data_IF_489138209372
#
_entry.id   IF_489138209372
#
_cell.length_a   1.000
_cell.length_b   1.000
_cell.length_c   1.000
_cell.angle_alpha   90.00
_cell.angle_beta   90.00
_cell.angle_gamma   90.00
#
_symmetry.space_group_name_H-M   'P 1'
#
loop_
_entity.id
_entity.type
_entity.pdbx_description
1 polymer ?
#
# COMPACT_ATOMS: atom_id res chain seq x y z
N UNK A 1 27.75 -37.40 8.86
CA UNK A 1 27.36 -36.68 7.02
C UNK A 1 27.23 -35.60 6.71
N UNK A 2 28.22 -34.68 6.82
CA UNK A 2 27.89 -33.07 6.58
C UNK A 2 27.62 -33.13 5.47
N UNK A 3 26.25 -32.69 5.10
CA UNK A 3 26.35 -32.00 3.47
C UNK A 3 26.67 -30.48 3.33
N UNK A 4 28.14 -30.30 2.34
CA UNK A 4 28.78 -29.45 2.32
C UNK A 4 27.36 -28.33 2.39
N UNK A 5 27.11 -27.53 3.10
CA UNK A 5 25.90 -26.09 2.75
C UNK A 5 27.08 -25.48 1.96
N UNK A 6 28.36 -25.10 1.49
CA UNK A 6 28.68 -24.00 0.85
C UNK A 6 28.93 -23.98 -0.78
N UNK A 7 28.83 -25.78 -1.26
CA UNK A 7 28.88 -26.02 -2.56
C UNK A 7 27.47 -25.79 -3.04
N UNK A 8 26.28 -25.67 -2.05
CA UNK A 8 25.27 -25.99 -2.44
C UNK A 8 24.58 -24.74 -2.24
N UNK A 9 24.99 -23.50 -2.05
CA UNK A 9 24.71 -22.45 -2.29
C UNK A 9 25.40 -21.49 -3.06
N UNK A 10 26.55 -21.81 -3.90
CA UNK A 10 27.06 -21.09 -4.93
C UNK A 10 26.41 -22.10 -6.18
N UNK A 11 26.29 -23.39 -6.03
CA UNK A 11 24.67 -23.99 -6.99
C UNK A 11 23.83 -22.83 -7.37
N UNK A 12 23.16 -22.83 -5.75
CA UNK A 12 21.96 -22.28 -5.90
C UNK A 12 22.08 -20.74 -6.10
N UNK A 13 22.81 -19.98 -6.20
CA UNK A 13 23.03 -18.12 -6.51
C UNK A 13 23.51 -18.12 -7.97
N UNK A 14 23.77 -19.30 -8.10
CA UNK A 14 24.44 -19.40 -9.65
C UNK A 14 22.36 -19.56 -10.60
N UNK A 15 21.73 -20.25 -10.40
CA UNK A 15 20.62 -20.63 -10.64
C UNK A 15 19.68 -19.45 -10.50
N UNK A 16 19.79 -18.80 -9.75
CA UNK A 16 18.98 -17.58 -8.88
C UNK A 16 19.50 -16.33 -9.86
N UNK A 17 20.85 -16.07 -10.46
CA UNK A 17 21.06 -15.31 -11.19
C UNK A 17 20.47 -15.25 -12.84
N UNK A 18 20.53 -16.36 -12.88
CA UNK A 18 19.94 -16.85 -14.08
C UNK A 18 18.44 -16.61 -14.32
N UNK A 19 17.80 -17.18 -13.32
CA UNK A 19 16.14 -16.87 -13.15
C UNK A 19 16.22 -15.08 -12.92
N UNK A 20 17.12 -14.44 -12.42
CA UNK A 20 16.78 -12.66 -12.72
C UNK A 20 17.25 -12.30 -13.60
N UNK A 21 18.20 -13.05 -14.71
CA UNK A 21 18.73 -12.21 -15.87
C UNK A 21 17.91 -13.03 -16.74
N UNK A 22 17.15 -13.73 -16.78
CA UNK A 22 16.16 -13.95 -17.43
C UNK A 22 14.61 -13.31 -17.50
N UNK A 23 14.39 -12.52 -16.71
CA UNK A 23 13.50 -12.02 -16.14
C UNK A 23 12.31 -12.87 -15.37
N UNK A 24 12.54 -14.11 -15.38
CA UNK A 24 11.56 -15.43 -14.71
C UNK A 24 11.45 -14.79 -13.27
N UNK A 25 10.50 -15.89 -12.77
CA UNK A 25 10.48 -15.77 -11.34
C UNK A 25 10.81 -16.96 -10.41
N UNK A 26 11.01 -16.19 -9.28
CA UNK A 26 11.23 -17.43 -8.35
C UNK A 26 10.03 -17.72 -7.56
N UNK A 27 9.92 -18.97 -7.35
CA UNK A 27 9.04 -19.62 -6.55
C UNK A 27 9.63 -19.96 -5.00
N UNK A 28 8.31 -20.41 -4.07
CA UNK A 28 8.55 -20.50 -2.79
C UNK A 28 9.33 -21.72 -2.19
N UNK A 29 9.64 -22.58 -3.52
CA UNK A 29 10.24 -23.73 -3.32
C UNK A 29 12.00 -23.67 -4.05
N UNK A 30 12.01 -22.54 -4.30
CA UNK A 30 13.48 -22.01 -5.53
C UNK A 30 14.02 -21.38 -4.15
N UNK A 31 15.56 -22.17 -3.87
CA UNK A 31 16.34 -21.63 -3.75
C UNK A 31 16.38 -19.92 -4.11
N UNK A 32 16.88 -18.96 -2.71
CA UNK A 32 17.00 -17.54 -2.73
C UNK A 32 17.76 -16.93 -2.10
N UNK A 33 18.73 -16.51 -2.16
CA UNK A 33 19.85 -15.53 -1.13
C UNK A 33 18.96 -15.26 0.05
N UNK A 34 19.44 -15.36 1.26
CA UNK A 34 18.82 -14.46 2.58
C UNK A 34 18.17 -13.36 2.71
N UNK A 35 19.56 -12.14 1.82
CA UNK A 35 19.25 -10.63 1.55
C UNK A 35 17.71 -10.66 0.45
N UNK A 36 17.67 -11.31 -0.61
CA UNK A 36 16.59 -11.25 -1.27
C UNK A 36 15.32 -11.49 -0.41
N UNK A 37 15.29 -12.66 0.11
CA UNK A 37 14.34 -13.13 0.82
C UNK A 37 13.65 -12.02 2.46
N UNK A 38 14.67 -11.68 3.21
CA UNK A 38 14.61 -10.35 4.22
C UNK A 38 14.56 -9.09 3.24
N UNK A 39 14.34 -9.07 2.14
CA UNK A 39 14.09 -7.67 1.40
C UNK A 39 12.53 -7.60 0.59
N UNK A 40 12.14 -9.20 0.50
CA UNK A 40 10.92 -9.06 -0.37
C UNK A 40 9.86 -9.48 1.29
N UNK A 41 10.08 -9.74 2.25
CA UNK A 41 9.42 -9.91 3.60
C UNK A 41 8.76 -8.99 4.22
N UNK A 42 10.28 -7.83 4.09
CA UNK A 42 10.52 -6.61 4.19
C UNK A 42 9.11 -5.82 3.44
N UNK A 43 9.32 -5.80 1.95
CA UNK A 43 8.76 -4.90 1.58
C UNK A 43 6.95 -5.57 1.22
N UNK A 44 6.59 -6.73 0.98
CA UNK A 44 5.89 -7.41 1.10
C UNK A 44 4.39 -6.94 2.29
N UNK A 45 5.64 -6.96 3.83
CA UNK A 45 4.73 -6.87 5.51
C UNK A 45 4.53 -5.21 5.02
N UNK A 46 5.37 -4.55 4.69
CA UNK A 46 4.87 -3.40 4.59
C UNK A 46 3.95 -2.60 3.87
N UNK A 47 4.06 -3.12 2.83
CA UNK A 47 2.56 -3.29 1.13
C UNK A 47 1.06 -3.54 2.18
N UNK A 48 1.26 -4.80 2.88
CA UNK A 48 0.09 -5.70 3.83
C UNK A 48 -0.34 -4.73 4.97
N UNK A 49 0.81 -4.03 5.75
CA UNK A 49 0.51 -3.14 6.45
C UNK A 49 -0.26 -1.85 5.62
N UNK A 50 0.31 -1.01 4.86
CA UNK A 50 -0.36 -0.14 3.75
C UNK A 50 -1.77 -0.45 3.86
N UNK A 51 -2.09 -1.42 3.31
CA UNK A 51 -3.23 -2.16 2.75
C UNK A 51 -4.32 -1.71 3.82
N UNK A 52 -4.29 -2.71 5.43
CA UNK A 52 -4.62 -2.90 6.73
C UNK A 52 -4.70 -1.59 7.40
N UNK A 53 -4.18 -0.79 7.23
CA UNK A 53 -4.07 0.82 7.80
C UNK A 53 -4.63 1.69 7.22
N UNK A 54 -4.77 1.34 5.22
CA UNK A 54 -5.56 2.31 4.50
C UNK A 54 -6.92 2.59 5.07
N UNK A 55 -7.30 1.30 5.58
CA UNK A 55 -8.76 0.79 5.71
C UNK A 55 -9.32 2.01 6.65
N UNK A 56 -8.58 2.41 8.00
CA UNK A 56 -9.48 2.72 9.08
C UNK A 56 -9.58 4.61 8.69
N UNK A 57 -9.06 5.39 7.76
CA UNK A 57 -9.69 6.64 7.63
C UNK A 57 -10.65 6.69 6.60
N UNK A 58 -11.32 5.82 5.73
CA UNK A 58 -12.41 5.52 4.74
C UNK A 58 -13.39 4.57 6.09
N UNK A 59 -12.89 3.67 6.11
CA UNK A 59 -14.18 3.15 7.15
C UNK A 59 -14.75 3.90 8.25
N UNK A 60 -14.17 4.83 8.74
CA UNK A 60 -14.84 5.93 9.12
C UNK A 60 -15.95 6.88 8.93
N UNK A 61 -15.95 6.87 7.20
CA UNK A 61 -17.16 7.52 6.35
C UNK A 61 -18.15 6.89 5.69
N UNK A 62 -17.89 5.50 6.21
CA UNK A 62 -18.89 4.63 5.59
C UNK A 62 -20.34 5.12 5.99
N UNK A 63 -20.64 5.33 7.18
CA UNK A 63 -22.03 6.06 8.08
C UNK A 63 -22.00 7.14 7.63
N UNK A 64 -21.21 8.05 7.54
CA UNK A 64 -21.15 9.46 6.79
C UNK A 64 -21.26 9.53 5.67
N UNK A 65 -20.99 8.73 4.61
CA UNK A 65 -21.28 8.99 3.06
C UNK A 65 -22.44 9.38 2.96
N UNK A 66 -23.05 10.62 2.04
CA UNK A 66 -23.91 11.54 1.81
C UNK A 66 -25.16 10.43 1.23
N UNK A 67 -24.92 9.24 0.37
CA UNK A 67 -25.78 8.21 -0.21
C UNK A 67 -25.96 7.21 -0.18
N UNK A 68 -26.99 5.98 0.33
CA UNK A 68 -27.05 4.67 0.07
C UNK A 68 -25.97 4.00 -0.75
N UNK A 69 -26.52 4.37 -1.85
CA UNK A 69 -25.26 4.05 -2.55
C UNK A 69 -23.82 4.85 -2.66
N UNK A 70 -23.41 5.51 -1.90
CA UNK A 70 -21.81 6.10 -1.75
C UNK A 70 -21.71 5.33 -0.64
N UNK A 71 -22.39 4.75 0.39
CA UNK A 71 -21.97 3.89 1.63
C UNK A 71 -21.51 2.80 1.06
N UNK A 72 -22.66 2.10 0.40
CA UNK A 72 -22.28 0.95 -0.80
C UNK A 72 -20.92 0.71 -1.14
N UNK A 73 -20.66 1.54 -2.05
CA UNK A 73 -19.55 1.89 -2.81
C UNK A 73 -18.57 1.71 -1.68
N UNK A 74 -17.99 2.45 -0.42
CA UNK A 74 -17.34 2.88 0.23
C UNK A 74 -16.86 1.42 1.22
N UNK A 75 -18.05 0.87 1.43
CA UNK A 75 -18.01 -0.58 2.40
C UNK A 75 -17.40 -1.49 1.18
N UNK A 76 -17.81 -1.73 0.18
CA UNK A 76 -16.57 -2.38 -1.09
C UNK A 76 -15.09 -2.13 -1.25
N UNK A 77 -15.41 -0.83 -1.05
CA UNK A 77 -13.51 -0.24 -1.09
C UNK A 77 -12.77 -0.88 0.10
N UNK A 78 -13.29 -0.38 1.37
CA UNK A 78 -12.64 -1.12 2.61
C UNK A 78 -12.50 -2.71 3.13
N UNK A 79 -13.54 -3.03 2.03
CA UNK A 79 -13.75 -4.72 2.64
C UNK A 79 -12.49 -4.67 1.06
N UNK A 80 -12.24 -4.56 -0.24
CA UNK A 80 -11.34 -4.85 -0.76
C UNK A 80 -9.88 -4.58 0.06
N UNK A 81 -9.42 -3.33 0.23
CA UNK A 81 -8.25 -2.83 1.16
C UNK A 81 -7.70 -4.11 1.81
N UNK A 82 -9.12 -4.80 2.88
CA UNK A 82 -8.76 -5.84 3.87
C UNK A 82 -8.29 -7.31 3.05
N UNK A 83 -9.06 -7.48 1.95
CA UNK A 83 -8.46 -8.60 1.10
C UNK A 83 -7.40 -8.57 0.60
N UNK A 84 -6.67 -7.29 -0.02
CA UNK A 84 -5.37 -6.70 -0.54
C UNK A 84 -4.16 -7.27 0.85
N UNK A 85 -4.43 -6.52 1.96
CA UNK A 85 -4.04 -6.96 3.02
C UNK A 85 -3.66 -8.95 3.09
N UNK A 86 -5.09 -9.26 3.01
CA UNK A 86 -4.31 -10.64 3.40
C UNK A 86 -4.25 -11.73 2.40
N UNK A 87 -4.02 -11.25 0.92
CA UNK A 87 -3.26 -11.33 -0.05
C UNK A 87 -1.81 -11.35 0.09
N UNK A 88 -1.35 -10.01 0.59
CA UNK A 88 0.04 -10.18 1.02
C UNK A 88 0.50 -10.83 1.98
N UNK A 89 -0.40 -10.93 3.29
CA UNK A 89 0.18 -11.88 4.60
C UNK A 89 0.66 -13.08 3.72
N UNK A 90 0.08 -13.38 2.86
CA UNK A 90 -0.45 -14.93 2.60
C UNK A 90 1.01 -15.38 1.57
N UNK A 91 1.63 -14.04 0.69
CA UNK A 91 2.35 -13.86 0.17
C UNK A 91 3.85 -14.21 0.95
N UNK A 92 4.01 -12.94 1.76
CA UNK A 92 4.63 -13.22 3.49
C UNK A 92 5.13 -14.51 3.93
N UNK A 93 3.78 -14.87 3.95
CA UNK A 93 3.64 -16.60 4.94
C UNK A 93 4.55 -17.55 4.01
N UNK A 94 4.93 -17.31 3.15
CA UNK A 94 5.55 -18.44 1.86
C UNK A 94 6.92 -18.14 1.82
N UNK A 95 7.59 -16.89 2.65
CA UNK A 95 8.85 -16.70 3.02
C UNK A 95 9.00 -17.25 4.10
N UNK A 96 8.29 -17.66 5.05
CA UNK A 96 8.13 -18.32 6.54
C UNK A 96 8.09 -17.38 7.80
N UNK A 97 7.38 -15.54 7.54
CA UNK A 97 7.02 -14.67 8.25
C UNK A 97 5.58 -15.35 9.00
N UNK A 98 5.25 -15.48 10.17
CA UNK A 98 3.99 -16.02 10.33
C UNK A 98 2.82 -14.48 10.38
N UNK A 99 1.39 -15.20 10.47
CA UNK A 99 0.33 -14.16 10.25
C UNK A 99 0.68 -13.20 11.59
N UNK A 100 0.65 -14.01 12.69
CA UNK A 100 0.48 -13.13 14.03
C UNK A 100 1.59 -12.50 14.16
N UNK A 101 2.76 -12.47 13.92
CA UNK A 101 4.13 -11.67 13.86
C UNK A 101 3.55 -10.64 13.53
N UNK A 102 3.09 -10.78 12.07
CA UNK A 102 2.84 -9.66 10.97
C UNK A 102 1.64 -9.25 12.22
N UNK A 103 0.74 -9.26 12.52
CA UNK A 103 0.25 -8.88 13.03
C UNK A 103 0.25 -7.95 14.54
N UNK A 104 1.17 -8.34 15.36
CA UNK A 104 1.89 -8.20 16.55
C UNK A 104 2.69 -6.86 16.30
N UNK A 105 3.18 -6.89 15.21
CA UNK A 105 3.81 -5.61 14.32
C UNK A 105 2.88 -4.51 14.41
N UNK A 106 1.42 -4.94 13.85
CA UNK A 106 0.47 -3.60 13.72
C UNK A 106 0.52 -3.22 15.11
N UNK A 107 0.07 -3.78 16.41
CA UNK A 107 -0.64 -3.45 17.24
C UNK A 107 0.48 -3.16 18.31
N UNK A 108 1.74 -3.64 18.24
CA UNK A 108 2.88 -3.04 19.14
C UNK A 108 3.01 -1.70 18.73
N UNK A 109 3.47 -1.05 17.20
CA UNK A 109 3.42 -0.26 16.90
C UNK A 109 4.75 0.10 15.59
N UNK A 110 4.79 -1.19 16.02
CA UNK A 110 6.33 -1.49 14.87
C UNK A 110 6.49 -1.50 13.58
N UNK A 111 5.29 -1.91 13.16
CA UNK A 111 4.51 -2.57 11.91
C UNK A 111 5.44 -0.89 10.69
N UNK A 112 6.07 -0.90 9.70
CA UNK A 112 6.41 0.06 8.73
C UNK A 112 5.15 -0.08 7.48
N UNK A 113 4.39 1.10 7.37
CA UNK A 113 3.20 1.17 6.24
C UNK A 113 3.86 2.52 5.53
N UNK A 114 2.63 2.77 4.61
CA UNK A 114 2.87 4.13 3.95
C UNK A 114 2.14 5.43 4.59
N UNK A 115 3.26 6.35 5.00
CA UNK A 115 3.31 7.93 5.99
C UNK A 115 1.81 7.99 5.47
N UNK A 116 1.02 8.21 4.35
CA UNK A 116 0.11 8.83 3.73
C UNK A 116 -1.30 8.54 4.92
N UNK A 117 -1.53 7.25 5.33
CA UNK A 117 -1.93 7.39 6.18
C UNK A 117 -1.93 7.72 7.81
N UNK A 118 -1.50 8.16 8.05
CA UNK A 118 -1.19 8.98 8.98
C UNK A 118 -1.27 10.79 8.88
N UNK A 119 -1.97 10.87 7.79
CA UNK A 119 -2.91 12.25 7.51
C UNK A 119 -4.60 12.18 8.19
N UNK A 120 -5.03 13.31 8.36
CA UNK A 120 -6.79 12.97 8.54
C UNK A 120 -7.18 13.67 7.18
N UNK A 121 -8.52 12.66 7.27
CA UNK A 121 -9.79 12.85 6.69
C UNK A 121 -10.76 13.71 7.41
N UNK A 122 -11.06 14.69 6.93
CA UNK A 122 -11.63 15.65 7.63
C UNK A 122 -13.05 15.91 7.09
N UNK A 123 -13.21 16.17 5.63
CA UNK A 123 -14.42 16.07 4.82
C UNK A 123 -15.13 15.03 4.07
N UNK A 124 -16.00 15.07 3.31
CA UNK A 124 -16.38 13.92 2.83
C UNK A 124 -15.40 13.83 1.03
N UNK A 125 -14.71 14.98 0.68
CA UNK A 125 -14.07 15.08 -0.37
C UNK A 125 -12.61 14.93 -0.11
N UNK A 126 -12.37 14.87 1.06
CA UNK A 126 -11.04 13.64 1.24
C UNK A 126 -11.51 12.03 0.95
N UNK A 127 -12.15 11.30 1.09
CA UNK A 127 -12.66 10.52 0.18
C UNK A 127 -12.41 10.35 -1.56
N UNK A 128 -12.91 11.25 -1.56
CA UNK A 128 -12.62 11.64 -3.14
C UNK A 128 -10.88 11.78 -3.32
N UNK A 129 -9.94 12.56 -2.80
CA UNK A 129 -8.90 12.98 -2.86
C UNK A 129 -8.22 11.89 -2.84
N UNK A 130 -8.39 10.94 -1.41
CA UNK A 130 -7.95 9.47 -0.92
C UNK A 130 -7.93 8.42 -2.60
N UNK A 131 -9.03 8.50 -3.06
CA UNK A 131 -9.56 7.09 -4.59
C UNK A 131 -8.72 7.84 -5.18
N UNK A 132 -8.60 8.93 -5.94
CA UNK A 132 -8.18 9.84 -6.68
C UNK A 132 -6.82 10.04 -6.51
N UNK A 133 -5.78 10.77 -5.53
CA UNK A 133 -4.60 10.87 -5.57
C UNK A 133 -3.53 9.45 -4.82
N UNK A 134 -4.38 8.63 -3.65
CA UNK A 134 -3.91 7.94 -2.98
C UNK A 134 -3.70 6.46 -3.58
N UNK A 135 -4.70 6.45 -4.26
CA UNK A 135 -5.09 5.15 -4.79
C UNK A 135 -4.49 5.09 -6.13
N UNK A 136 -4.61 6.80 -6.76
CA UNK A 136 -3.89 6.70 -7.94
C UNK A 136 -2.13 6.23 -8.03
N UNK A 137 -1.71 7.17 -6.81
CA UNK A 137 0.20 6.72 -6.42
C UNK A 137 -0.23 5.28 -6.41
N UNK A 138 -0.60 4.55 -5.60
CA UNK A 138 -0.84 3.04 -5.38
C UNK A 138 -0.33 2.28 -6.81
N UNK A 139 -1.64 3.07 -7.65
CA UNK A 139 -1.59 2.24 -8.86
C UNK A 139 -0.23 2.47 -9.83
N UNK A 140 0.00 3.67 -9.57
CA UNK A 140 2.10 3.67 -10.48
C UNK A 140 2.75 2.75 -9.82
N UNK A 141 2.34 2.77 -8.92
CA UNK A 141 3.82 2.28 -7.81
C UNK A 141 3.68 0.22 -7.98
N UNK A 142 2.20 -0.04 -8.26
CA UNK A 142 2.02 -1.55 -7.96
C UNK A 142 1.65 -2.00 -9.11
N UNK A 143 1.16 -1.53 -10.58
CA UNK A 143 1.24 -1.89 -11.56
C UNK A 143 2.69 -2.74 -12.23
N UNK A 144 3.71 -2.02 -11.90
CA UNK A 144 5.05 -2.49 -12.28
C UNK A 144 5.58 -3.60 -11.71
N UNK A 145 4.64 -4.09 -10.09
CA UNK A 145 4.78 -5.11 -9.15
C UNK A 145 4.32 -6.29 -9.52
N UNK A 146 3.47 -6.21 -10.41
CA UNK A 146 2.88 -7.17 -11.51
C UNK A 146 3.51 -8.08 -12.23
N UNK A 147 4.89 -7.46 -12.25
CA UNK A 147 6.02 -8.03 -12.86
C UNK A 147 7.41 -8.15 -11.85
N UNK A 148 7.07 -8.36 -10.63
CA UNK A 148 7.96 -8.28 -9.69
C UNK A 148 8.58 -10.26 -9.99
N UNK A 149 9.67 -10.41 -9.73
CA UNK A 149 10.58 -11.22 -9.45
C UNK A 149 10.19 -12.75 -8.63
N UNK A 150 9.19 -12.19 -7.37
CA UNK A 150 9.16 -13.26 -6.80
C UNK A 150 7.02 -14.00 -6.73
N UNK A 151 7.16 -14.58 -7.35
CA UNK A 151 6.15 -15.17 -8.18
C UNK A 151 4.55 -14.49 -6.93
N UNK A 152 4.34 -15.33 -5.99
CA UNK A 152 3.22 -14.80 -5.38
C UNK A 152 3.26 -13.49 -4.70
N UNK A 153 3.91 -12.48 -4.98
CA UNK A 153 4.19 -11.06 -4.98
C UNK A 153 3.20 -10.54 -5.86
N UNK A 154 3.73 -10.80 -7.48
CA UNK A 154 3.42 -10.74 -8.28
C UNK A 154 1.92 -11.14 -8.96
N UNK A 155 1.92 -12.28 -8.59
CA UNK A 155 0.12 -12.88 -8.44
C UNK A 155 -0.49 -12.21 -7.76
N UNK A 156 -0.43 -11.66 -6.75
CA UNK A 156 -1.13 -10.92 -5.48
C UNK A 156 -1.57 -9.55 -6.18
N UNK A 157 -0.67 -9.25 -6.64
CA UNK A 157 -0.67 -7.92 -7.69
C UNK A 157 -1.69 -7.77 -8.68
N UNK A 158 -1.65 -8.70 -9.26
CA UNK A 158 -2.72 -8.92 -10.51
C UNK A 158 -3.61 -8.14 -10.09
N UNK A 159 -4.40 -8.92 -8.75
CA UNK A 159 -5.65 -9.07 -8.69
C UNK A 159 -5.82 -7.22 -8.06
N UNK A 160 -5.12 -7.37 -7.11
CA UNK A 160 -4.58 -5.99 -5.94
C UNK A 160 -4.93 -4.81 -7.57
N UNK A 161 -4.58 -4.61 -8.53
CA UNK A 161 -4.44 -3.78 -9.28
C UNK A 161 -5.27 -3.19 -10.01
N UNK A 162 -6.37 -4.45 -10.71
CA UNK A 162 -7.56 -4.20 -10.73
C UNK A 162 -8.63 -4.17 -10.07
N UNK A 163 -9.03 -4.04 -8.95
CA UNK A 163 -9.95 -3.62 -7.48
C UNK A 163 -9.20 -2.04 -7.26
N UNK A 164 -8.03 -1.71 -7.13
CA UNK A 164 -7.47 -0.16 -6.89
C UNK A 164 -8.01 0.41 -8.41
N UNK A 165 -8.27 0.33 -9.74
CA UNK A 165 -8.54 0.97 -10.59
C UNK A 165 -9.91 1.36 -10.24
N UNK A 166 -10.93 0.37 -9.80
CA UNK A 166 -12.11 0.56 -9.20
C UNK A 166 -11.85 2.00 -8.20
N UNK A 167 -11.03 1.88 -7.29
CA UNK A 167 -11.33 2.78 -6.51
C UNK A 167 -10.61 4.11 -7.10
N UNK A 168 -9.99 4.28 -7.40
CA UNK A 168 -9.59 5.58 -8.09
C UNK A 168 -10.54 6.01 -8.98
N UNK A 169 -11.51 5.29 -9.64
CA UNK A 169 -12.09 5.80 -10.50
C UNK A 169 -13.47 6.38 -9.18
N UNK A 170 -13.62 5.65 -8.47
CA UNK A 170 -14.77 6.34 -7.35
C UNK A 170 -14.09 7.51 -6.91
N UNK A 171 -12.94 7.56 -6.59
CA UNK A 171 -12.78 8.88 -5.82
C UNK A 171 -12.42 10.34 -6.68
N UNK A 172 -12.24 10.15 -8.19
CA UNK A 172 -12.29 11.03 -9.38
C UNK A 172 -13.54 11.52 -9.55
N UNK A 173 -14.60 10.42 -9.75
CA UNK A 173 -16.16 10.76 -9.96
C UNK A 173 -16.60 11.72 -8.19
N UNK A 174 -16.24 11.11 -7.49
CA UNK A 174 -16.38 12.31 -6.04
C UNK A 174 -16.08 13.68 -6.41
N UNK A 175 -14.80 13.53 -6.49
CA UNK A 175 -14.38 15.40 -6.87
C UNK A 175 -15.05 15.59 -8.07
N UNK A 176 -15.16 15.16 -9.03
CA UNK A 176 -15.99 15.56 -10.37
C UNK A 176 -17.69 15.96 -10.20
N UNK A 177 -18.10 15.19 -9.18
CA UNK A 177 -19.16 15.80 -8.92
C UNK A 177 -19.35 16.93 -7.81
N UNK A 178 -18.25 17.28 -6.57
CA UNK A 178 -18.08 18.19 -5.96
C UNK A 178 -17.76 19.59 -6.60
N UNK A 179 -17.15 19.65 -7.84
CA UNK A 179 -16.72 20.69 -8.92
C UNK A 179 -17.87 20.96 -9.54
N UNK A 180 -18.60 20.68 -9.67
CA UNK A 180 -19.86 20.78 -10.39
C UNK A 180 -20.78 21.00 -9.37
N UNK A 181 -20.88 21.10 -8.40
CA UNK A 181 -21.48 21.21 -7.42
C UNK A 181 -21.90 23.59 -6.69
N UNK A 182 -22.08 23.12 -5.61
CA UNK A 182 -22.11 24.64 -5.02
C UNK A 182 -20.52 25.02 -5.02
N UNK A 183 -20.66 26.47 -4.75
CA UNK A 183 -19.48 26.91 -4.26
C UNK A 183 -18.57 26.30 -3.47
N UNK A 184 -19.56 26.03 -1.88
CA UNK A 184 -19.07 25.43 -0.78
C UNK A 184 -18.66 24.00 -1.07
N UNK A 185 -18.95 23.54 -2.02
CA UNK A 185 -18.47 21.90 -2.90
C UNK A 185 -17.18 22.15 -3.01
N UNK A 186 -16.92 22.74 -4.51
CA UNK A 186 -15.66 23.07 -5.27
C UNK A 186 -14.91 23.84 -4.19
N UNK A 187 -15.06 24.44 -3.35
CA UNK A 187 -13.82 24.75 -2.06
C UNK A 187 -13.68 23.62 -1.46
N UNK A 188 -14.59 22.71 -0.97
CA UNK A 188 -13.86 21.56 0.02
C UNK A 188 -12.90 20.41 -0.85
N UNK A 189 -13.57 20.26 -2.27
CA UNK A 189 -12.92 19.62 -3.10
C UNK A 189 -11.50 20.19 -3.55
N UNK A 190 -11.20 21.20 -3.43
CA UNK A 190 -9.94 21.94 -3.86
C UNK A 190 -8.85 22.09 -2.26
N UNK A 191 -9.68 22.20 -1.12
CA UNK A 191 -9.27 22.33 0.04
C UNK A 191 -8.67 20.73 0.10
N UNK A 192 -9.11 19.60 -0.31
CA UNK A 192 -9.12 18.22 0.19
C UNK A 192 -7.88 18.22 -0.81
N UNK A 193 -8.19 18.49 -1.76
CA UNK A 193 -6.71 18.58 -3.12
C UNK A 193 -5.58 18.97 -2.36
N UNK A 194 -5.46 20.22 -2.21
CA UNK A 194 -4.42 20.83 -1.33
C UNK A 194 -3.42 19.95 -0.36
N UNK A 195 -4.69 19.18 0.51
CA UNK A 195 -3.92 18.49 1.43
C UNK A 195 -3.63 17.33 1.39
N UNK A 196 -3.68 16.70 0.43
CA UNK A 196 -3.47 14.91 -0.14
C UNK A 196 -2.37 15.14 -1.22
N UNK A 197 -2.06 16.10 -2.22
CA UNK A 197 -0.80 16.10 -2.98
C UNK A 197 -0.16 15.86 -2.43
N UNK A 198 0.74 16.68 -1.92
CA UNK A 198 2.12 16.29 -1.21
C UNK A 198 2.33 15.09 -0.94
N UNK A 199 1.56 14.75 0.28
CA UNK A 199 1.89 13.43 1.20
C UNK A 199 1.62 12.15 -0.08
N UNK A 200 0.50 12.47 -1.19
CA UNK A 200 0.19 11.32 -2.71
C UNK A 200 2.03 10.93 -3.37
N UNK A 201 2.39 12.27 -3.64
CA UNK A 201 3.98 12.43 -3.91
C UNK A 201 4.88 11.68 -2.72
N UNK A 202 5.18 11.57 -1.97
CA UNK A 202 5.76 11.21 -0.89
C UNK A 202 5.78 9.55 -0.93
N UNK A 203 4.38 9.03 -1.14
CA UNK A 203 4.27 7.68 -1.36
C UNK A 203 5.00 6.47 -2.09
N UNK A 204 5.88 7.42 -2.67
CA UNK A 204 7.34 6.66 -4.16
C UNK A 204 8.43 6.62 -2.80
N UNK A 205 8.07 7.39 -1.94
CA UNK A 205 9.73 7.21 -0.97
C UNK A 205 10.52 8.42 -1.11
N UNK A 206 11.63 8.50 -0.35
CA UNK A 206 12.30 9.88 -0.46
C UNK A 206 13.33 9.58 -2.14
N UNK A 207 14.16 10.59 -2.67
CA UNK A 207 14.40 10.92 -4.01
C UNK A 207 15.28 9.56 -3.75
N UNK A 208 15.73 8.99 -5.10
CA UNK A 208 16.88 7.79 -5.53
C UNK A 208 17.96 7.78 -4.95
N UNK A 209 18.81 9.38 -4.83
CA UNK A 209 19.69 9.21 -3.38
C UNK A 209 19.85 9.07 -2.70
N UNK A 210 18.58 8.96 -1.63
CA UNK A 210 18.44 8.89 -0.28
C UNK A 210 17.85 7.58 -0.35
N UNK A 211 17.52 6.57 -1.13
CA UNK A 211 16.72 5.46 -0.96
C UNK A 211 18.05 3.99 -1.42
N UNK A 212 18.86 3.85 -0.70
CA UNK A 212 19.99 2.76 -0.95
C UNK A 212 19.15 1.36 -1.29
N UNK A 213 18.31 1.36 -0.44
CA UNK A 213 17.45 0.12 -0.98
C UNK A 213 16.69 -0.02 -2.13
N UNK A 214 16.62 1.20 -3.15
CA UNK A 214 15.84 1.03 -4.54
C UNK A 214 16.86 0.66 -5.57
N UNK A 215 17.26 0.69 -5.51
CA UNK A 215 18.92 0.09 -6.64
C UNK A 215 18.94 -1.79 -6.46
N UNK A 216 18.97 -1.98 -4.68
CA UNK A 216 18.93 -3.57 -4.79
C UNK A 216 17.67 -4.38 -5.61
N UNK A 217 16.50 -3.28 -5.29
CA UNK A 217 15.29 -4.02 -5.02
C UNK A 217 15.52 -4.07 -7.21
N UNK A 218 15.64 -2.89 -7.62
CA UNK A 218 15.26 -3.43 -9.00
C UNK A 218 16.45 -3.99 -9.58
N UNK A 219 18.06 -4.62 -9.16
CA UNK A 219 18.12 -5.77 -9.96
C UNK A 219 18.37 -7.29 -9.46
N UNK A 220 17.65 -6.95 -8.57
CA UNK A 220 16.79 -8.45 -8.54
C UNK A 220 15.09 -8.30 -9.20
N UNK A 221 14.95 -7.29 -10.01
CA UNK A 221 13.76 -7.26 -10.55
C UNK A 221 12.87 -7.67 -9.36
N UNK A 222 12.40 -7.43 -8.21
CA UNK A 222 11.28 -7.20 -7.39
C UNK A 222 10.62 -5.47 -7.51
N UNK A 223 11.69 -4.49 -7.99
CA UNK A 223 11.30 -3.43 -8.57
C UNK A 223 11.81 -2.87 -10.30
N UNK A 224 11.11 -2.10 -10.19
CA UNK A 224 10.65 -2.26 -12.18
C UNK A 224 10.98 -1.07 -12.30
N UNK A 225 10.90 0.76 -11.48
CA UNK A 225 11.36 1.94 -11.58
C UNK A 225 11.70 2.17 -10.33
N UNK A 226 12.50 3.09 -10.58
CA UNK A 226 12.90 3.79 -9.57
C UNK A 226 11.61 4.96 -8.68
N UNK A 227 11.88 5.51 -7.33
CA UNK A 227 11.22 6.12 -6.45
C UNK A 227 10.72 7.27 -7.63
N UNK A 228 11.76 8.16 -8.07
CA UNK A 228 11.48 9.52 -8.91
C UNK A 228 11.38 9.18 -10.17
N UNK A 229 11.21 7.99 -10.80
CA UNK A 229 10.65 7.59 -12.42
C UNK A 229 9.49 7.40 -11.89
N UNK A 230 8.92 6.68 -10.95
CA UNK A 230 7.47 6.72 -10.49
C UNK A 230 6.10 7.89 -9.88
N UNK A 231 7.18 8.41 -9.01
CA UNK A 231 7.02 9.94 -8.93
C UNK A 231 6.59 10.47 -10.12
N UNK A 232 7.56 10.84 -11.14
CA UNK A 232 7.28 12.04 -12.40
C UNK A 232 6.27 11.22 -13.38
N UNK A 233 5.74 9.99 -13.30
CA UNK A 233 5.18 9.43 -13.73
C UNK A 233 3.40 9.40 -13.65
N UNK A 234 3.45 9.89 -12.05
CA UNK A 234 2.51 9.77 -11.30
C UNK A 234 2.04 11.21 -11.66
N UNK A 235 2.88 12.16 -11.65
CA UNK A 235 2.74 14.09 -11.70
C UNK A 235 1.95 14.04 -13.37
N UNK A 236 3.27 13.51 -14.24
CA UNK A 236 2.40 13.34 -15.75
C UNK A 236 1.04 12.54 -16.21
N UNK A 237 0.43 11.73 -15.61
CA UNK A 237 -0.76 11.23 -15.46
C UNK A 237 -2.01 12.68 -14.75
N UNK A 238 -1.53 12.92 -13.54
CA UNK A 238 -2.28 13.73 -12.85
C UNK A 238 -2.66 14.96 -13.17
N UNK A 239 -1.63 15.63 -13.95
CA UNK A 239 -1.93 16.69 -14.20
C UNK A 239 -2.87 16.74 -15.25
N UNK A 240 -3.21 16.46 -16.21
CA UNK A 240 -4.39 15.96 -17.23
C UNK A 240 -5.91 15.34 -16.41
N UNK A 241 -5.79 14.86 -15.46
CA UNK A 241 -6.79 14.64 -14.90
C UNK A 241 -7.11 15.64 -14.18
N UNK A 242 -6.11 16.59 -13.43
CA UNK A 242 -6.50 17.98 -12.53
C UNK A 242 -7.37 18.89 -13.56
N UNK A 243 -6.86 18.77 -14.72
CA UNK A 243 -7.75 19.72 -15.72
C UNK A 243 -8.71 19.07 -15.89
N UNK A 244 -9.51 18.18 -16.41
CA UNK A 244 -10.81 17.54 -16.44
C UNK A 244 -11.44 17.75 -15.32
N UNK A 245 -10.69 17.44 -14.17
CA UNK A 245 -11.83 18.01 -12.62
C UNK A 245 -12.15 19.51 -12.58
N UNK A 246 -11.48 20.24 -12.97
CA UNK A 246 -11.16 21.70 -12.69
C UNK A 246 -10.63 21.73 -11.42
N UNK A 247 -9.89 21.16 -10.82
CA UNK A 247 -8.73 21.81 -9.80
C UNK A 247 -7.82 22.35 -9.72
N UNK A 248 -6.83 23.45 -8.87
CA UNK A 248 -5.60 23.19 -9.24
C UNK A 248 -4.49 22.81 -8.23
N UNK A 249 -3.71 22.09 -8.70
CA UNK A 249 -2.81 21.39 -7.62
C UNK A 249 -2.18 22.17 -7.54
N UNK A 250 -1.59 22.29 -6.02
CA UNK A 250 -0.97 22.91 -5.17
C UNK A 250 0.51 23.29 -4.98
N UNK A 251 0.81 23.21 -6.36
CA UNK A 251 2.27 23.29 -6.70
C UNK A 251 2.68 24.47 -7.44
N UNK A 252 3.54 25.46 -6.63
CA UNK A 252 3.82 26.92 -8.00
C UNK A 252 4.47 26.26 -9.16
N UNK A 253 5.56 25.49 -8.76
CA UNK A 253 6.96 24.81 -9.73
C UNK A 253 6.30 24.12 -10.84
N UNK A 254 5.24 24.02 -10.71
CA UNK A 254 4.17 22.70 -11.73
C UNK A 254 4.10 23.55 -13.13
N UNK A 255 5.20 22.88 -14.23
CA UNK A 255 5.08 23.33 -15.25
C UNK A 255 5.63 22.22 -16.54
N UNK A 256 4.80 22.37 -17.77
CA UNK A 256 5.13 21.52 -18.40
C UNK A 256 6.99 21.79 -18.98
N UNK A 257 8.04 20.79 -19.07
CA UNK A 257 9.00 21.21 -19.46
C UNK A 257 9.05 20.55 -21.10
N UNK A 258 9.41 21.06 -22.23
CA UNK A 258 9.34 20.90 -23.76
C UNK A 258 10.51 20.16 -23.59
N UNK A 259 11.78 19.98 -23.23
CA UNK A 259 12.96 19.61 -23.48
C UNK A 259 13.09 17.94 -22.53
N UNK A 260 12.30 18.00 -21.60
CA UNK A 260 12.40 16.74 -20.68
C UNK A 260 10.92 15.70 -21.58
N UNK A 261 9.46 16.62 -21.80
CA UNK A 261 8.79 15.50 -21.74
C UNK A 261 8.00 15.41 -21.10
N UNK A 262 8.01 16.02 -19.90
CA UNK A 262 7.85 15.65 -18.54
C UNK A 262 7.35 16.94 -17.69
N UNK A 263 6.37 17.18 -16.81
CA UNK A 263 6.24 17.83 -16.28
C UNK A 263 7.14 17.80 -14.70
N UNK A 264 7.39 19.37 -14.72
CA UNK A 264 8.07 19.71 -13.40
C UNK A 264 7.56 19.71 -12.68
N UNK A 265 7.92 19.74 -11.26
CA UNK A 265 7.43 19.90 -9.87
C UNK A 265 8.17 20.06 -9.04
N UNK A 266 7.36 20.81 -7.79
CA UNK A 266 8.53 21.49 -6.40
C UNK A 266 9.04 20.77 -5.88
N UNK A 267 9.65 21.13 -5.07
CA UNK A 267 10.52 20.65 -3.66
C UNK A 267 9.21 19.83 -2.72
N UNK A 268 9.18 18.75 -2.39
CA UNK A 268 8.65 17.90 -1.29
C UNK A 268 9.44 18.11 -0.03
N UNK A 269 8.81 17.70 0.85
CA UNK A 269 9.18 18.23 2.66
C UNK A 269 9.57 16.77 3.08
N UNK A 270 10.56 16.49 2.76
CA UNK A 270 11.53 15.28 3.31
C UNK A 270 11.44 15.14 4.67
N UNK A 271 11.71 16.48 5.33
CA UNK A 271 11.64 16.81 6.99
C UNK A 271 10.35 16.05 7.92
N UNK A 272 8.86 16.64 7.41
CA UNK A 272 7.89 16.09 7.73
C UNK A 272 7.69 14.55 7.06
N UNK A 273 7.97 13.92 5.96
CA UNK A 273 7.87 12.79 5.69
C UNK A 273 8.65 11.46 6.69
N UNK A 274 9.75 12.20 7.36
CA UNK A 274 10.96 11.75 8.04
C UNK A 274 9.86 11.57 9.25
N UNK A 275 9.76 12.55 9.86
CA UNK A 275 9.10 12.80 11.11
C UNK A 275 7.53 12.17 11.83
N UNK A 276 6.95 11.68 10.00
CA UNK A 276 5.54 10.91 10.30
C UNK A 276 5.88 9.29 10.03
N UNK A 277 6.94 9.08 9.44
CA UNK A 277 7.43 7.69 9.29
C UNK A 277 7.87 7.00 10.91
N UNK A 278 8.82 8.28 11.80
CA UNK A 278 9.23 8.41 13.07
C UNK A 278 7.90 8.00 14.21
N UNK A 279 6.77 8.30 13.51
CA UNK A 279 5.55 8.17 14.24
C UNK A 279 5.13 9.34 15.14
N UNK A 280 5.46 10.32 14.39
CA UNK A 280 5.47 11.79 14.84
C UNK A 280 4.54 12.71 14.03
N UNK A 281 3.73 11.96 13.24
CA UNK A 281 2.73 12.61 12.20
C UNK A 281 1.36 13.08 13.09
N UNK A 282 0.48 13.70 11.97
CA UNK A 282 -0.78 13.88 12.44
C UNK A 282 -2.13 13.14 13.37
N UNK A 283 -1.32 11.98 12.73
CA UNK A 283 -2.76 10.91 13.14
C UNK A 283 -2.08 9.39 13.61
N UNK A 284 -0.51 9.53 13.24
CA UNK A 284 0.66 8.42 14.37
C UNK A 284 -0.09 7.73 15.55
N UNK A 285 -0.42 8.56 16.41
CA UNK A 285 -0.67 7.97 18.09
C UNK A 285 -2.61 7.67 17.91
N UNK A 286 -3.13 8.14 16.96
CA UNK A 286 -4.67 7.82 17.04
C UNK A 286 -4.66 7.02 16.36
N UNK A 287 -4.29 6.68 15.40
CA UNK A 287 -4.25 5.34 14.30
C UNK A 287 -3.75 4.10 15.02
N UNK A 288 -2.60 4.39 15.96
CA UNK A 288 -2.42 3.05 16.44
C UNK A 288 -3.24 2.75 17.84
N UNK A 289 -3.89 3.88 18.43
CA UNK A 289 -4.98 3.67 19.78
C UNK A 289 -6.08 3.13 19.46
N UNK A 290 -6.81 3.46 17.87
CA UNK A 290 -7.75 2.92 17.53
C UNK A 290 -7.73 1.38 17.32
N UNK A 291 -6.60 0.94 16.60
CA UNK A 291 -6.08 -0.69 16.57
C UNK A 291 -6.43 -1.17 17.34
N UNK A 292 -5.23 -0.96 18.87
CA UNK A 292 -5.52 -1.14 19.78
C UNK A 292 -6.68 -1.69 20.54
N UNK A 293 -7.61 -0.45 19.97
CA UNK A 293 -8.69 -0.79 21.03
C UNK A 293 -10.07 -1.72 20.66
N UNK A 294 -9.84 -1.26 19.19
CA UNK A 294 -10.87 -2.47 18.22
C UNK A 294 -9.90 -3.77 18.35
N UNK A 295 -9.07 -4.09 18.32
CA UNK A 295 -8.50 -4.78 18.80
C UNK A 295 -8.63 -6.14 19.93
N UNK A 296 -8.67 -5.11 21.15
CA UNK A 296 -8.97 -5.49 22.72
C UNK A 296 -10.55 -5.62 22.59
N UNK A 297 -11.50 -4.81 22.39
CA UNK A 297 -12.34 -5.24 22.01
C UNK A 297 -13.23 -6.10 21.49
N UNK A 298 -12.74 -6.71 20.54
CA UNK A 298 -12.81 -7.91 20.05
C UNK A 298 -12.04 -9.12 20.26
N UNK A 299 -12.06 -9.34 21.41
CA UNK A 299 -10.85 -10.53 22.20
C UNK A 299 -11.85 -11.39 22.27
N UNK A 300 -13.07 -11.36 23.25
CA UNK A 300 -14.49 -11.96 23.20
C UNK A 300 -14.62 -13.06 21.60
N UNK A 301 -14.43 -11.86 21.04
CA UNK A 301 -14.87 -12.79 19.65
C UNK A 301 -13.54 -14.37 19.41
N UNK A 302 -12.57 -13.91 19.16
CA UNK A 302 -11.11 -14.37 19.53
C UNK A 302 -11.74 -15.72 20.20
N UNK A 303 -11.99 -15.20 21.50
CA UNK A 303 -11.39 -16.57 22.27
C UNK A 303 -13.27 -17.66 22.25
N UNK A 304 -14.05 -17.02 21.87
CA UNK A 304 -15.37 -17.72 21.15
C UNK A 304 -14.70 -18.67 19.93
N UNK A 305 -13.92 -18.05 19.03
CA UNK A 305 -13.85 -19.31 17.91
C UNK A 305 -12.65 -20.20 18.39
N UNK A 306 -11.72 -19.48 19.16
CA UNK A 306 -11.01 -20.66 19.31
C UNK A 306 -11.27 -21.79 20.57
N UNK A 307 -12.15 -21.19 21.21
CA UNK A 307 -12.76 -22.16 22.14
C UNK A 307 -13.91 -23.40 20.90
N UNK A 308 -14.36 -22.83 19.92
CA UNK A 308 -15.27 -23.70 18.90
C UNK A 308 -14.21 -24.14 18.43
N UNK A 309 -12.69 -23.92 17.84
CA UNK A 309 -11.69 -24.76 17.11
C UNK A 309 -11.41 -25.84 17.84
N UNK A 310 -10.81 -25.94 19.21
CA UNK A 310 -10.27 -26.96 20.12
C UNK A 310 -11.58 -28.09 20.66
N UNK A 311 -13.32 -27.62 20.76
CA UNK A 311 -14.25 -28.39 20.34
C UNK A 311 -14.38 -28.94 19.21
N UNK A 312 -13.72 -28.88 18.19
CA UNK A 312 -14.81 -29.70 17.09
C UNK A 312 -13.03 -30.61 16.87
N UNK A 313 -11.97 -29.74 17.08
CA UNK A 313 -10.57 -30.79 16.97
C UNK A 313 -10.51 -32.13 18.26
N UNK A 314 -11.40 -31.59 18.95
CA UNK A 314 -11.30 -33.06 20.12
C UNK A 314 -12.56 -33.96 19.50
N UNK A 315 -13.38 -33.33 18.84
CA UNK A 315 -14.68 -34.42 18.05
C UNK A 315 -13.89 -35.23 16.99
N UNK A 316 -13.19 -34.53 16.36
CA UNK A 316 -12.84 -35.19 15.07
C UNK A 316 -11.52 -36.41 15.65
N UNK A 317 -10.49 -36.06 17.02
CA UNK A 317 -10.23 -37.28 17.17
C UNK A 317 -10.78 -38.03 17.76
N UNK A 318 -11.93 -38.06 18.68
CA UNK A 318 -12.91 -38.67 19.36
C UNK A 318 -13.39 -40.01 17.95
N UNK A 319 -13.51 -39.49 17.23
CA UNK A 319 -14.41 -40.35 15.81
C UNK A 319 -13.18 -40.90 15.01
N UNK A 320 -11.74 -40.64 14.83
CA UNK A 320 -11.18 -41.29 14.60
C UNK A 320 -10.10 -41.95 15.37
N UNK A 321 -10.38 -42.12 16.46
CA UNK A 321 -10.22 -43.66 18.11
C UNK A 321 -11.34 -44.73 17.98
#
# INVERSE_FOLDING_TARGET
>A
MMIDTAVDDEAGQAVFDDVIAADSRIEPRDWMPDAYRRTLIRQISQHAHSEIIGMQPEANWITRAPSLKRKAILMAKVQDEAGHGLYLYSAAETLGTGRDELVDQLLSGKAKYSSIFNYPARTWADMGSIGWLVDGAAICNQVPLCRASYGPYGRAMVRICKEESFHQRQGFEILLHLMRGTQEQREMAQESVNRWYAPALMMFGPPDADSPNSAKSMAWNIKRFSNDDLRQRFVDMLVPQAEVLGVTLPDPDLKWNEERGHYDYGQLDWDEFTEVLKGRGPMNAVRLERRRTAHDDGAWVREAAAAYARKTARREERIAS
#
